data_IF_906099287657
#
_entry.id   IF_906099287657
#
_cell.length_a   1.000
_cell.length_b   1.000
_cell.length_c   1.000
_cell.angle_alpha   90.00
_cell.angle_beta   90.00
_cell.angle_gamma   90.00
#
_symmetry.space_group_name_H-M   'P 1'
#
loop_
_entity.id
_entity.type
_entity.pdbx_description
1 polymer ?
#
# COMPACT_ATOMS: atom_id res chain seq x y z
N UNK A 1 -23.47 2.76 -49.14
CA UNK A 1 -22.52 2.97 -50.47
C UNK A 1 -21.01 2.41 -50.05
N UNK A 2 -20.89 1.26 -50.92
CA UNK A 2 -20.15 0.67 -50.90
C UNK A 2 -18.78 1.41 -51.00
N UNK A 3 -18.05 0.93 -49.61
CA UNK A 3 -16.88 1.76 -49.58
C UNK A 3 -15.66 1.25 -50.33
N UNK A 4 -15.39 2.11 -51.71
CA UNK A 4 -13.98 1.52 -52.04
C UNK A 4 -12.83 1.54 -51.72
N UNK A 5 -12.89 0.41 -51.55
CA UNK A 5 -11.20 0.35 -50.74
C UNK A 5 -9.89 -0.22 -51.20
N UNK A 6 -10.13 0.47 -52.83
CA UNK A 6 -8.88 0.55 -53.47
C UNK A 6 -7.86 1.31 -52.85
N UNK A 7 -6.78 0.87 -52.40
CA UNK A 7 -5.67 1.81 -51.85
C UNK A 7 -5.38 2.83 -52.17
N UNK A 8 -5.58 3.30 -53.65
CA UNK A 8 -5.84 4.83 -53.95
C UNK A 8 -6.74 5.67 -53.15
N UNK A 9 -8.20 5.25 -53.01
CA UNK A 9 -9.25 5.99 -52.02
C UNK A 9 -8.93 5.91 -50.64
N UNK A 10 -8.47 5.02 -50.18
CA UNK A 10 -8.02 4.36 -48.50
C UNK A 10 -7.12 5.83 -48.79
N UNK A 11 -6.02 5.87 -49.09
CA UNK A 11 -4.99 6.98 -49.14
C UNK A 11 -5.49 8.58 -49.39
N UNK A 12 -6.22 8.42 -50.23
CA UNK A 12 -7.05 10.26 -50.44
C UNK A 12 -7.98 10.51 -49.14
N UNK A 13 -8.55 9.36 -48.71
CA UNK A 13 -9.54 9.50 -47.39
C UNK A 13 -8.07 9.76 -46.11
N UNK A 14 -7.65 8.86 -46.07
CA UNK A 14 -6.49 9.63 -44.84
C UNK A 14 -6.17 10.21 -44.85
N UNK A 15 -5.40 11.30 -46.26
CA UNK A 15 -5.07 12.29 -46.47
C UNK A 15 -5.45 13.61 -46.04
N UNK A 16 -7.35 13.42 -46.37
CA UNK A 16 -8.19 14.53 -46.29
C UNK A 16 -8.31 14.68 -44.56
N UNK A 17 -8.39 13.05 -43.66
CA UNK A 17 -8.78 12.95 -42.56
C UNK A 17 -7.78 13.76 -41.34
N UNK A 18 -6.74 13.30 -41.94
CA UNK A 18 -5.26 14.04 -41.60
C UNK A 18 -5.13 15.84 -41.36
N UNK A 19 -5.58 16.12 -42.55
CA UNK A 19 -5.31 17.74 -42.88
C UNK A 19 -6.82 17.91 -41.89
N UNK A 20 -8.13 17.47 -42.00
CA UNK A 20 -9.00 17.97 -41.19
C UNK A 20 -8.57 17.63 -39.37
N UNK A 21 -7.76 17.40 -39.24
CA UNK A 21 -7.49 16.77 -37.93
C UNK A 21 -6.37 17.97 -37.70
N UNK A 22 -5.35 18.41 -38.27
CA UNK A 22 -4.46 19.15 -38.02
C UNK A 22 -5.21 20.81 -37.72
N UNK A 23 -6.59 20.78 -38.52
CA UNK A 23 -6.87 22.06 -38.67
C UNK A 23 -7.68 22.33 -37.36
N UNK A 24 -8.45 21.46 -36.92
CA UNK A 24 -9.22 21.81 -35.68
C UNK A 24 -8.34 21.45 -34.42
N UNK A 25 -6.81 21.36 -34.14
CA UNK A 25 -6.01 21.55 -33.14
C UNK A 25 -5.57 22.41 -32.91
N UNK A 26 -5.72 23.16 -31.84
CA UNK A 26 -5.63 24.43 -31.05
C UNK A 26 -4.14 24.80 -31.21
N UNK A 27 -3.33 26.27 -31.27
CA UNK A 27 -2.44 26.65 -31.36
C UNK A 27 -1.81 26.93 -29.93
N UNK A 28 -2.54 26.56 -28.72
CA UNK A 28 -1.89 26.90 -27.66
C UNK A 28 -1.05 25.77 -27.25
N UNK A 29 -0.16 26.64 -26.12
CA UNK A 29 1.22 25.88 -25.72
C UNK A 29 0.75 24.47 -25.33
N UNK A 30 1.08 23.33 -26.03
CA UNK A 30 0.56 21.63 -25.73
C UNK A 30 1.23 20.91 -24.35
N UNK A 31 1.44 22.60 -23.36
CA UNK A 31 2.01 22.15 -22.08
C UNK A 31 0.54 21.93 -20.93
N UNK A 32 0.92 20.34 -20.53
CA UNK A 32 -0.15 19.92 -19.30
C UNK A 32 -0.46 21.15 -18.31
N UNK A 33 -1.62 20.84 -18.00
CA UNK A 33 -2.30 21.99 -17.24
C UNK A 33 -2.01 21.92 -15.99
N UNK A 34 -1.59 23.09 -14.92
CA UNK A 34 -0.65 22.96 -13.81
C UNK A 34 -1.09 22.07 -12.39
N UNK A 35 -2.15 22.69 -12.97
CA UNK A 35 -3.15 21.73 -11.55
C UNK A 35 -4.11 20.90 -12.32
N UNK A 36 -3.86 20.10 -12.95
CA UNK A 36 -4.60 18.60 -13.68
C UNK A 36 -4.01 17.24 -12.90
N UNK A 37 -5.09 16.23 -13.24
CA UNK A 37 -4.92 15.27 -12.87
C UNK A 37 -4.00 14.62 -13.94
N UNK A 38 -2.80 13.84 -13.40
CA UNK A 38 -1.39 13.68 -14.13
C UNK A 38 -1.66 12.21 -14.39
N UNK A 39 -2.71 10.95 -14.14
CA UNK A 39 -3.06 10.24 -14.56
C UNK A 39 -3.12 10.21 -16.20
N UNK A 40 -4.59 11.46 -16.39
CA UNK A 40 -5.31 11.60 -17.62
C UNK A 40 -4.06 11.95 -18.49
N UNK A 41 -3.16 12.87 -18.27
CA UNK A 41 -1.95 12.90 -19.14
C UNK A 41 -0.70 11.79 -19.91
N UNK A 42 -0.53 10.87 -18.44
CA UNK A 42 -0.41 10.32 -18.59
C UNK A 42 -0.83 9.13 -20.01
N UNK A 43 -2.11 9.18 -19.88
CA UNK A 43 -3.20 8.30 -20.59
C UNK A 43 -3.04 8.85 -22.05
N UNK A 44 -3.15 10.05 -22.45
CA UNK A 44 -3.15 10.50 -23.63
C UNK A 44 -1.77 10.62 -24.11
N UNK A 45 -0.38 10.63 -23.67
CA UNK A 45 0.88 10.42 -23.91
C UNK A 45 1.28 8.55 -24.57
N UNK A 46 0.63 7.89 -23.46
CA UNK A 46 0.56 6.48 -24.16
C UNK A 46 -0.38 6.26 -25.21
N UNK A 47 -1.50 6.33 -25.44
CA UNK A 47 -2.46 6.48 -26.43
C UNK A 47 -1.71 7.07 -27.49
N UNK A 48 -1.29 8.08 -27.45
CA UNK A 48 -0.40 9.14 -28.61
C UNK A 48 0.79 7.80 -28.90
N UNK A 49 1.96 7.86 -28.07
CA UNK A 49 2.64 6.44 -28.28
C UNK A 49 2.28 5.22 -28.95
N UNK A 50 1.13 4.51 -28.39
CA UNK A 50 0.15 3.71 -29.23
C UNK A 50 -0.21 3.76 -30.69
N UNK A 51 -0.59 5.09 -31.03
CA UNK A 51 -0.86 5.73 -32.56
C UNK A 51 0.29 5.16 -33.14
N UNK A 52 1.39 6.09 -32.50
CA UNK A 52 2.80 6.22 -33.65
C UNK A 52 3.37 4.98 -33.66
N UNK A 53 3.22 4.16 -32.79
CA UNK A 53 4.01 2.61 -32.80
C UNK A 53 2.95 1.71 -34.19
N UNK A 54 1.53 2.07 -33.85
CA UNK A 54 0.62 1.97 -34.95
C UNK A 54 1.11 2.16 -36.29
N UNK A 55 0.54 3.48 -36.41
CA UNK A 55 1.29 4.17 -37.57
C UNK A 55 2.65 3.08 -38.53
N UNK A 56 3.79 3.32 -37.68
CA UNK A 56 4.99 2.85 -37.92
C UNK A 56 5.19 1.23 -38.21
N UNK A 57 4.46 0.24 -37.80
CA UNK A 57 4.07 -0.72 -38.58
C UNK A 57 3.28 -0.87 -39.46
N UNK A 58 2.17 0.12 -39.75
CA UNK A 58 1.83 0.20 -40.91
C UNK A 58 2.74 0.62 -42.38
N UNK A 59 3.58 1.88 -41.95
CA UNK A 59 4.86 2.24 -42.95
C UNK A 59 5.93 1.27 -43.06
N UNK A 60 6.09 -0.07 -41.71
CA UNK A 60 6.83 -1.14 -42.23
C UNK A 60 5.98 -1.98 -43.71
N UNK A 61 4.71 -2.47 -43.09
CA UNK A 61 4.12 -3.38 -43.84
C UNK A 61 4.10 -2.85 -45.32
N UNK A 62 3.98 -1.65 -45.37
CA UNK A 62 3.66 -0.92 -47.16
C UNK A 62 5.39 -0.73 -47.81
N UNK A 63 5.83 -0.66 -46.97
CA UNK A 63 7.81 -0.67 -47.55
C UNK A 63 7.88 -2.06 -47.63
N UNK A 64 7.41 -3.24 -46.92
CA UNK A 64 7.55 -5.03 -46.89
C UNK A 64 6.89 -4.83 -48.27
N UNK A 65 6.18 -4.31 -48.87
CA UNK A 65 5.29 -5.28 -49.98
C UNK A 65 5.93 -4.15 -51.01
N UNK A 66 6.71 -3.18 -51.16
CA UNK A 66 7.36 -2.59 -52.13
C UNK A 66 8.69 -2.88 -52.57
N UNK A 67 9.52 -3.59 -51.39
CA UNK A 67 11.10 -4.66 -51.88
C UNK A 67 11.12 -6.07 -52.22
N UNK A 68 11.24 -6.57 -53.38
CA UNK A 68 10.83 -7.96 -53.43
C UNK A 68 13.00 -8.37 -52.80
N UNK A 69 12.66 -7.93 -51.53
CA UNK A 69 14.04 -9.03 -51.11
C UNK A 69 13.49 -9.63 -49.85
N UNK A 70 13.38 -10.72 -50.29
CA UNK A 70 13.84 -12.51 -49.08
C UNK A 70 14.74 -12.11 -48.59
N UNK A 71 14.73 -12.05 -47.50
CA UNK A 71 16.18 -12.60 -47.06
C UNK A 71 17.11 -11.07 -45.92
N UNK A 72 16.20 -10.41 -44.88
CA UNK A 72 17.21 -9.91 -43.68
C UNK A 72 16.40 -9.26 -42.63
N UNK A 73 16.49 -10.13 -41.61
CA UNK A 73 15.85 -9.99 -40.12
C UNK A 73 14.46 -9.63 -40.03
N UNK A 74 13.87 -10.13 -39.04
CA UNK A 74 13.11 -10.44 -38.55
C UNK A 74 12.46 -9.61 -37.32
N UNK A 75 13.54 -8.80 -37.21
CA UNK A 75 13.68 -8.11 -35.64
C UNK A 75 13.05 -6.31 -35.92
N UNK A 76 12.77 -5.62 -37.19
CA UNK A 76 11.65 -4.43 -36.35
C UNK A 76 10.43 -4.45 -36.46
N UNK A 77 9.73 -5.59 -37.36
CA UNK A 77 8.40 -5.84 -37.33
C UNK A 77 8.20 -6.59 -35.17
N UNK A 78 8.72 -7.27 -35.30
CA UNK A 78 8.51 -7.94 -33.92
C UNK A 78 8.95 -7.06 -32.59
N UNK A 79 9.84 -6.42 -32.97
CA UNK A 79 10.08 -5.14 -31.49
C UNK A 79 9.38 -4.60 -31.46
N UNK A 80 8.09 -3.92 -32.50
CA UNK A 80 7.09 -2.66 -32.48
C UNK A 80 5.88 -3.65 -32.37
N UNK A 81 5.78 -4.95 -32.64
CA UNK A 81 4.78 -5.79 -32.24
C UNK A 81 4.44 -5.66 -30.58
N UNK A 82 6.05 -6.20 -30.08
CA UNK A 82 6.48 -6.32 -28.49
C UNK A 82 6.22 -4.97 -28.13
N UNK A 83 6.44 -3.95 -28.42
CA UNK A 83 6.25 -2.35 -28.01
C UNK A 83 4.65 -2.00 -27.62
N UNK A 84 3.98 -2.60 -28.81
CA UNK A 84 2.69 -2.31 -28.81
C UNK A 84 1.67 -3.01 -27.78
N UNK A 85 2.25 -4.39 -27.81
CA UNK A 85 1.85 -5.48 -26.21
C UNK A 85 2.07 -4.60 -25.10
N UNK A 86 3.11 -4.39 -25.11
CA UNK A 86 3.59 -3.43 -24.11
C UNK A 86 2.80 -2.42 -23.33
N UNK A 87 2.25 -1.51 -24.51
CA UNK A 87 1.67 -0.26 -24.08
C UNK A 87 -0.14 -0.91 -23.86
N UNK A 88 -0.26 -2.09 -24.68
CA UNK A 88 -1.51 -2.33 -24.21
C UNK A 88 -1.53 -2.59 -22.86
N UNK A 89 -0.94 -3.53 -22.55
CA UNK A 89 -0.73 -3.84 -20.83
C UNK A 89 -0.85 -2.89 -20.07
N UNK A 90 0.19 -1.95 -20.83
CA UNK A 90 -0.08 -0.20 -19.75
C UNK A 90 -1.59 0.30 -19.55
N UNK A 91 -2.00 0.51 -20.56
CA UNK A 91 -3.35 0.89 -20.89
C UNK A 91 -4.96 -0.17 -19.95
N UNK A 92 -4.27 -0.65 -20.44
CA UNK A 92 -5.49 -2.47 -19.65
C UNK A 92 -5.33 -2.72 -18.22
N UNK A 93 -4.13 -2.58 -17.95
CA UNK A 93 -3.78 -3.26 -16.59
C UNK A 93 -3.19 -2.36 -15.52
N UNK A 94 -2.06 -1.20 -16.15
CA UNK A 94 -2.09 0.17 -15.50
C UNK A 94 -3.56 0.84 -15.57
N UNK A 95 -3.43 1.90 -16.11
CA UNK A 95 -4.59 2.51 -16.05
C UNK A 95 -5.83 2.82 -15.98
N UNK A 96 -6.50 1.36 -16.41
CA UNK A 96 -7.90 1.51 -16.18
C UNK A 96 -7.88 0.69 -15.18
N UNK A 97 -7.41 0.15 -13.96
CA UNK A 97 -7.51 0.59 -12.75
C UNK A 97 -7.27 1.14 -11.55
N UNK A 98 -6.72 2.13 -12.45
CA UNK A 98 -6.29 3.68 -11.34
C UNK A 98 -7.75 4.51 -11.78
N UNK A 99 -7.56 4.42 -13.06
CA UNK A 99 -8.82 5.19 -13.50
C UNK A 99 -10.47 5.09 -12.62
N UNK A 100 -10.56 3.60 -12.78
CA UNK A 100 -11.53 2.71 -11.67
C UNK A 100 -11.32 3.09 -10.19
N UNK A 101 -10.41 3.70 -9.45
CA UNK A 101 -10.16 3.89 -7.80
C UNK A 101 -10.27 5.30 -7.93
N UNK A 102 -9.80 6.57 -8.98
CA UNK A 102 -10.03 7.80 -9.11
C UNK A 102 -11.36 8.43 -9.64
N UNK A 103 -11.97 7.63 -10.28
CA UNK A 103 -13.40 7.47 -10.52
C UNK A 103 -14.54 8.63 -10.34
N UNK A 104 -14.19 8.55 -8.38
CA UNK A 104 -14.75 9.61 -7.61
C UNK A 104 -14.13 10.92 -7.95
N UNK A 105 -13.00 11.29 -7.77
CA UNK A 105 -12.64 12.34 -8.17
C UNK A 105 -12.50 13.06 -9.21
N UNK A 106 -12.59 12.07 -10.39
CA UNK A 106 -13.10 12.69 -11.60
C UNK A 106 -14.04 12.95 -11.76
N UNK A 107 -14.96 12.19 -11.15
CA UNK A 107 -16.41 12.29 -11.60
C UNK A 107 -16.82 13.94 -10.48
N UNK A 108 -16.54 13.95 -9.43
CA UNK A 108 -16.58 15.16 -8.81
C UNK A 108 -15.64 16.87 -9.31
N UNK A 109 -14.47 16.61 -10.08
CA UNK A 109 -14.08 17.60 -10.52
C UNK A 109 -15.13 18.07 -12.12
N UNK A 110 -15.63 16.51 -12.76
CA UNK A 110 -16.35 17.07 -13.86
C UNK A 110 -17.44 17.85 -12.53
N UNK A 111 -18.62 17.70 -12.06
CA UNK A 111 -19.24 17.97 -11.36
C UNK A 111 -19.20 19.03 -10.95
N UNK A 112 -17.99 19.78 -10.71
CA UNK A 112 -17.57 21.13 -10.21
C UNK A 112 -17.20 21.98 -11.40
N UNK A 113 -16.61 21.36 -12.53
CA UNK A 113 -16.63 21.95 -13.56
C UNK A 113 -18.00 22.72 -14.00
N UNK A 114 -18.87 21.69 -14.12
CA UNK A 114 -20.20 21.69 -15.29
C UNK A 114 -20.90 22.76 -14.34
N UNK A 115 -20.59 22.36 -12.94
CA UNK A 115 -21.31 23.98 -11.94
C UNK A 115 -20.59 24.93 -12.01
N UNK A 116 -19.92 25.26 -12.55
CA UNK A 116 -18.90 26.31 -12.71
C UNK A 116 -19.55 27.04 -14.23
N UNK A 117 -19.55 26.09 -15.54
CA UNK A 117 -20.12 26.42 -16.61
C UNK A 117 -21.25 27.23 -16.39
N UNK A 118 -22.18 26.21 -15.99
CA UNK A 118 -23.66 26.69 -15.78
C UNK A 118 -23.71 27.72 -14.83
N UNK A 119 -23.17 28.22 -13.85
CA UNK A 119 -23.00 29.82 -12.89
C UNK A 119 -22.39 30.41 -14.10
N UNK A 120 -21.65 30.04 -15.18
CA UNK A 120 -20.83 31.49 -15.61
C UNK A 120 -22.14 31.87 -16.93
N UNK A 121 -22.86 30.35 -17.17
CA UNK A 121 -23.76 30.61 -18.33
C UNK A 121 -25.02 31.28 -17.83
N UNK A 122 -25.57 31.48 -16.40
CA UNK A 122 -26.35 32.26 -15.38
C UNK A 122 -26.08 33.37 -15.17
N UNK A 123 -24.62 33.66 -14.90
CA UNK A 123 -24.36 35.06 -14.96
C UNK A 123 -24.16 36.00 -15.75
N UNK A 124 -24.25 35.41 -17.45
CA UNK A 124 -24.25 36.29 -18.27
C UNK A 124 -25.43 35.98 -18.74
N UNK A 125 -26.49 35.39 -17.83
CA UNK A 125 -28.01 35.68 -18.14
C UNK A 125 -28.69 37.10 -17.36
N UNK A 126 -27.68 37.65 -16.71
CA UNK A 126 -28.68 38.75 -15.58
C UNK A 126 -27.39 39.67 -15.25
N UNK A 127 -27.65 41.19 -16.44
CA UNK A 127 -26.72 41.84 -15.65
C UNK A 127 -28.41 42.75 -14.91
N UNK A 128 -27.91 43.72 -13.76
CA UNK A 128 -28.48 44.82 -13.03
C UNK A 128 -29.12 44.32 -12.07
N UNK A 129 -28.02 44.37 -10.87
CA UNK A 129 -28.73 45.36 -9.97
C UNK A 129 -27.37 45.35 -8.19
N UNK A 130 -27.27 46.66 -8.27
CA UNK A 130 -26.11 47.01 -7.19
C UNK A 130 -26.26 46.68 -5.81
N UNK A 131 -25.59 46.44 -5.23
CA UNK A 131 -25.01 45.98 -3.67
C UNK A 131 -25.80 46.71 -2.46
N UNK A 132 -26.33 46.10 -1.79
CA UNK A 132 -26.58 46.60 -0.38
C UNK A 132 -25.85 45.73 0.60
N UNK A 133 -25.56 46.52 1.51
CA UNK A 133 -24.60 46.35 3.24
C UNK A 133 -26.09 46.28 3.83
N UNK A 134 -25.94 45.19 4.65
CA UNK A 134 -25.83 45.16 6.20
C UNK A 134 -26.06 43.88 6.95
N UNK A 135 -25.81 43.80 8.28
CA UNK A 135 -25.41 42.84 9.27
C UNK A 135 -26.43 42.14 10.16
N UNK A 136 -26.40 41.32 10.35
CA UNK A 136 -26.59 40.45 11.52
C UNK A 136 -28.10 40.60 11.73
N UNK A 137 -29.22 39.55 12.06
CA UNK A 137 -29.53 38.67 13.24
C UNK A 137 -30.73 37.69 12.88
N UNK A 138 -30.49 36.78 14.13
CA UNK A 138 -30.96 35.67 14.01
C UNK A 138 -33.04 35.73 13.84
N UNK A 139 -33.19 34.93 13.23
CA UNK A 139 -35.29 34.61 13.19
C UNK A 139 -35.73 33.74 12.27
N UNK A 140 -35.45 32.57 12.36
CA UNK A 140 -36.53 31.45 12.17
C UNK A 140 -38.35 32.28 12.07
N UNK A 141 -39.01 32.18 10.60
CA UNK A 141 -40.29 31.43 10.55
C UNK A 141 -40.29 31.64 8.73
N UNK A 142 -40.88 30.52 8.65
CA UNK A 142 -41.05 29.96 7.08
C UNK A 142 -41.93 30.63 6.40
N UNK A 143 -42.11 30.95 5.10
CA UNK A 143 -42.77 30.66 3.73
C UNK A 143 -42.25 30.04 2.42
N UNK A 144 -43.32 29.68 2.05
CA UNK A 144 -43.36 28.69 0.69
C UNK A 144 -43.48 29.43 -0.42
N UNK A 145 -42.98 29.03 -1.42
CA UNK A 145 -43.56 29.73 -2.97
C UNK A 145 -42.75 28.32 -3.65
N UNK A 146 -43.63 27.97 -3.93
CA UNK A 146 -43.25 26.44 -4.86
C UNK A 146 -42.69 26.78 -6.43
N UNK A 147 -41.85 25.80 -6.73
CA UNK A 147 -41.24 25.31 -8.62
C UNK A 147 -40.28 24.39 -8.21
N UNK A 148 -40.86 23.38 -8.35
CA UNK A 148 -40.77 21.90 -9.28
C UNK A 148 -39.16 21.67 -9.81
N UNK A 149 -38.65 21.05 -8.87
CA UNK A 149 -37.81 19.99 -9.89
C UNK A 149 -36.84 19.11 -8.72
N UNK A 150 -37.36 18.01 -9.35
CA UNK A 150 -37.41 16.04 -8.36
C UNK A 150 -35.75 16.00 -8.41
N UNK A 151 -35.14 15.62 -7.23
CA UNK A 151 -33.85 15.32 -7.20
C UNK A 151 -33.55 15.55 -5.45
N UNK A 152 -33.68 14.32 -5.01
CA UNK A 152 -32.82 13.46 -4.12
C UNK A 152 -32.62 14.21 -2.60
N UNK A 153 -33.19 14.25 -1.91
CA UNK A 153 -32.66 14.71 -0.80
C UNK A 153 -31.46 14.08 0.12
N UNK A 154 -30.85 14.82 0.78
CA UNK A 154 -30.08 14.64 1.73
C UNK A 154 -29.76 15.83 3.01
N UNK A 155 -29.95 14.82 3.71
CA UNK A 155 -29.91 15.64 5.15
C UNK A 155 -28.79 16.98 5.79
N UNK A 156 -28.78 17.13 6.32
CA UNK A 156 -27.75 18.88 7.13
C UNK A 156 -27.06 17.53 7.28
N UNK A 157 -27.55 16.75 8.14
CA UNK A 157 -26.34 15.65 9.12
C UNK A 157 -24.98 14.88 8.06
N UNK A 158 -24.85 15.13 6.51
CA UNK A 158 -23.95 14.66 5.62
C UNK A 158 -22.98 15.88 5.75
N UNK A 159 -23.18 17.01 5.93
CA UNK A 159 -22.64 18.21 6.08
C UNK A 159 -21.24 17.82 7.21
N UNK A 160 -21.99 17.38 8.41
CA UNK A 160 -21.14 17.31 9.50
C UNK A 160 -20.22 16.06 9.55
N UNK A 161 -20.70 15.07 8.86
CA UNK A 161 -19.24 13.89 8.51
C UNK A 161 -18.82 14.71 7.37
N UNK A 162 -18.32 15.39 6.58
CA UNK A 162 -17.65 15.94 5.97
C UNK A 162 -16.63 17.20 6.78
N UNK A 163 -16.98 17.45 7.78
CA UNK A 163 -15.98 17.88 8.65
C UNK A 163 -14.48 17.30 9.19
N UNK A 164 -14.64 15.80 8.69
CA UNK A 164 -13.89 14.87 9.33
C UNK A 164 -12.70 14.57 8.71
N UNK A 165 -12.66 15.50 7.33
CA UNK A 165 -11.41 15.34 6.33
C UNK A 165 -10.01 16.00 7.09
N UNK A 166 -9.12 15.35 6.65
CA UNK A 166 -7.58 15.27 7.29
C UNK A 166 -7.46 17.10 6.59
N UNK A 167 -7.09 18.08 7.90
CA UNK A 167 -7.28 19.61 7.81
C UNK A 167 -6.67 19.60 6.88
N UNK A 168 -6.81 20.36 5.83
CA UNK A 168 -5.40 21.03 4.73
C UNK A 168 -4.31 21.74 5.16
N UNK A 169 -4.67 22.18 6.55
CA UNK A 169 -3.55 22.69 7.32
C UNK A 169 -2.44 22.07 7.59
N UNK A 170 -2.37 20.38 7.63
CA UNK A 170 -1.44 19.61 7.91
C UNK A 170 -0.74 19.31 6.05
N UNK A 171 -1.18 19.63 5.86
CA UNK A 171 -1.34 18.89 4.29
C UNK A 171 -0.32 20.09 3.56
N UNK A 172 -0.47 21.45 3.59
CA UNK A 172 0.55 22.26 3.02
C UNK A 172 1.78 22.43 4.06
N UNK A 173 3.30 22.38 3.77
CA UNK A 173 4.01 22.15 4.79
C UNK A 173 4.53 23.63 4.98
N UNK A 174 3.49 24.03 6.22
CA UNK A 174 3.93 25.25 6.59
C UNK A 174 5.55 25.39 7.53
N UNK A 175 6.11 25.91 6.44
CA UNK A 175 7.86 26.10 6.37
C UNK A 175 7.93 26.60 8.16
N UNK A 176 8.76 25.77 9.11
CA UNK A 176 8.52 25.90 10.24
C UNK A 176 9.73 27.07 10.55
N UNK A 177 8.91 27.81 11.17
CA UNK A 177 9.79 30.02 11.49
C UNK A 177 11.70 29.53 11.68
N UNK A 178 11.61 28.22 12.08
CA UNK A 178 13.09 27.70 12.14
C UNK A 178 13.47 27.13 10.74
N UNK A 179 12.99 26.93 9.84
CA UNK A 179 13.76 26.91 8.89
C UNK A 179 13.53 27.91 7.62
N UNK A 180 12.88 28.91 7.89
CA UNK A 180 12.52 30.07 7.50
C UNK A 180 13.99 30.94 7.52
N UNK A 181 13.96 30.83 9.26
CA UNK A 181 15.28 31.88 9.88
C UNK A 181 16.52 31.30 9.13
N UNK A 182 16.69 29.74 9.44
CA UNK A 182 18.14 29.18 8.81
C UNK A 182 18.57 29.28 7.32
N UNK A 183 17.30 29.96 6.76
CA UNK A 183 17.88 30.06 4.89
C UNK A 183 17.85 31.80 4.77
N UNK A 184 17.42 32.15 5.93
CA UNK A 184 17.58 34.00 6.02
C UNK A 184 19.42 33.90 6.93
N UNK A 185 19.86 33.38 7.07
CA UNK A 185 21.13 32.92 7.54
C UNK A 185 21.83 32.91 6.59
N UNK A 186 21.65 31.57 5.72
CA UNK A 186 22.30 31.07 4.88
C UNK A 186 22.87 32.14 3.97
N UNK A 187 21.57 32.82 3.53
CA UNK A 187 21.76 33.68 2.52
C UNK A 187 22.23 34.92 2.72
N UNK A 188 22.20 35.56 3.68
CA UNK A 188 23.79 36.61 4.53
C UNK A 188 24.87 35.91 4.31
N UNK A 189 25.63 34.91 4.29
CA UNK A 189 26.97 34.40 4.14
C UNK A 189 27.51 34.10 2.65
N UNK A 190 26.14 34.07 1.74
CA UNK A 190 26.46 33.87 0.00
C UNK A 190 26.98 32.38 -0.12
N UNK A 191 27.13 31.58 0.98
CA UNK A 191 27.73 30.10 0.93
C UNK A 191 26.62 28.92 0.79
N UNK A 192 26.26 28.36 -0.38
CA UNK A 192 25.35 27.48 -0.44
C UNK A 192 25.31 26.34 0.59
N UNK A 193 24.14 26.12 1.59
CA UNK A 193 24.26 24.73 2.72
C UNK A 193 23.22 24.38 1.83
N UNK A 194 23.30 23.13 1.56
CA UNK A 194 22.30 22.25 1.04
C UNK A 194 21.24 21.82 2.19
N UNK A 195 20.05 21.52 2.31
CA UNK A 195 19.18 20.79 3.13
C UNK A 195 19.76 19.66 3.60
N UNK A 196 19.50 19.51 4.96
CA UNK A 196 20.23 17.98 5.37
C UNK A 196 18.72 17.61 5.73
N UNK A 197 18.25 16.70 5.40
CA UNK A 197 16.98 15.63 4.95
C UNK A 197 17.59 14.81 5.57
N UNK A 198 16.91 14.59 6.36
CA UNK A 198 16.55 13.62 8.00
C UNK A 198 15.82 11.94 7.10
N UNK A 199 16.20 11.48 7.05
CA UNK A 199 15.59 9.87 6.67
C UNK A 199 14.03 9.85 7.34
N UNK A 200 12.73 9.73 6.55
CA UNK A 200 11.40 10.09 6.66
C UNK A 200 11.36 8.43 6.05
N UNK A 201 10.48 7.91 7.29
CA UNK A 201 10.08 5.96 7.32
C UNK A 201 9.21 6.50 5.79
N UNK A 202 8.92 5.78 5.26
CA UNK A 202 7.67 5.84 3.93
C UNK A 202 6.50 5.81 5.00
N UNK A 203 5.11 6.03 4.44
CA UNK A 203 4.32 5.81 5.29
C UNK A 203 3.62 4.56 4.50
N UNK A 204 3.33 3.46 5.58
CA UNK A 204 2.83 2.07 5.52
C UNK A 204 1.33 2.14 5.59
N UNK A 205 0.67 1.70 4.61
CA UNK A 205 -0.89 1.69 4.90
C UNK A 205 -1.26 0.96 5.69
N UNK A 206 -0.58 0.10 6.69
CA UNK A 206 -0.53 -0.60 8.11
C UNK A 206 0.19 0.22 8.98
N UNK A 207 -0.93 0.56 10.13
CA UNK A 207 -0.69 1.13 11.64
C UNK A 207 0.58 0.01 12.33
N UNK A 208 1.24 1.22 12.77
CA UNK A 208 2.57 0.54 13.57
C UNK A 208 2.02 -0.87 14.49
N UNK A 209 0.93 -0.58 15.15
CA UNK A 209 -0.23 -1.31 15.76
C UNK A 209 -0.81 -2.89 15.50
N UNK A 210 -1.02 -2.69 14.04
CA UNK A 210 -1.47 -4.20 13.62
C UNK A 210 -0.33 -4.99 13.06
N UNK A 211 1.00 -3.82 12.72
CA UNK A 211 1.99 -4.91 12.54
C UNK A 211 2.82 -5.22 13.61
N UNK A 212 2.05 -5.39 14.55
CA UNK A 212 2.88 -5.26 16.03
C UNK A 212 2.24 -6.53 16.72
N UNK A 213 0.93 -6.67 16.27
CA UNK A 213 -0.30 -7.46 16.97
C UNK A 213 0.30 -9.11 15.85
N UNK A 214 0.55 -8.67 14.22
CA UNK A 214 0.83 -9.91 13.27
C UNK A 214 2.29 -10.32 13.53
N UNK A 215 3.18 -9.75 14.90
CA UNK A 215 4.31 -10.56 15.16
C UNK A 215 4.32 -11.62 16.02
N UNK A 216 3.92 -12.75 15.83
CA UNK A 216 3.29 -14.22 16.29
C UNK A 216 4.02 -14.13 17.88
N UNK A 217 3.55 -13.90 18.77
CA UNK A 217 3.80 -13.71 20.48
C UNK A 217 5.06 -14.76 20.60
N UNK A 218 6.15 -14.75 20.14
CA UNK A 218 7.00 -15.90 20.65
C UNK A 218 7.42 -15.74 22.40
N UNK A 219 7.24 -17.17 22.82
CA UNK A 219 8.00 -17.41 24.37
C UNK A 219 9.25 -17.56 24.00
N UNK A 220 10.11 -16.27 24.65
CA UNK A 220 11.51 -16.85 24.91
C UNK A 220 11.92 -18.25 25.09
N UNK A 221 10.98 -18.42 26.31
CA UNK A 221 11.66 -20.11 26.99
C UNK A 221 11.25 -21.57 26.08
N UNK A 222 10.14 -21.25 25.36
CA UNK A 222 9.59 -22.03 24.58
C UNK A 222 10.35 -22.08 23.45
N UNK A 223 11.39 -21.09 22.64
CA UNK A 223 11.91 -20.61 21.58
C UNK A 223 13.16 -21.59 22.03
N UNK A 224 13.99 -21.56 23.23
CA UNK A 224 15.16 -21.77 23.80
C UNK A 224 14.50 -23.57 23.51
N UNK A 225 13.55 -23.79 24.86
CA UNK A 225 13.24 -25.55 24.64
C UNK A 225 13.23 -26.20 23.08
N UNK A 226 12.81 -25.54 22.69
CA UNK A 226 12.67 -25.57 20.98
C UNK A 226 14.07 -26.16 20.50
N UNK A 227 14.73 -25.06 20.80
CA UNK A 227 15.85 -24.72 19.90
C UNK A 227 17.10 -25.99 20.56
N UNK A 228 17.17 -26.16 21.89
CA UNK A 228 18.07 -27.26 22.61
C UNK A 228 17.40 -28.46 22.83
N UNK A 229 16.39 -28.82 23.29
CA UNK A 229 15.86 -30.23 23.58
C UNK A 229 15.03 -30.71 22.69
N UNK A 230 14.40 -30.34 21.60
CA UNK A 230 13.21 -30.57 20.72
C UNK A 230 14.19 -30.56 19.30
N UNK A 231 14.69 -29.89 19.08
CA UNK A 231 16.18 -29.73 17.98
C UNK A 231 16.87 -30.48 17.08
N UNK A 232 17.51 -31.39 16.49
CA UNK A 232 18.67 -31.94 16.32
C UNK A 232 19.48 -30.68 15.66
N UNK A 233 18.86 -29.86 14.87
CA UNK A 233 19.80 -28.80 14.43
C UNK A 233 20.94 -28.15 15.68
N UNK A 234 22.35 -28.19 15.48
CA UNK A 234 23.34 -28.07 16.03
C UNK A 234 22.95 -26.53 16.51
N UNK A 235 23.42 -26.05 17.33
CA UNK A 235 23.33 -24.40 17.95
C UNK A 235 24.74 -24.27 18.02
N UNK A 236 24.95 -22.19 17.48
CA UNK A 236 26.25 -22.00 17.24
C UNK A 236 26.93 -21.27 18.31
N UNK A 237 27.85 -22.16 19.09
CA UNK A 237 28.37 -21.46 20.40
C UNK A 237 29.04 -20.75 19.89
N UNK A 238 29.55 -19.53 21.05
CA UNK A 238 30.80 -18.66 20.84
C UNK A 238 31.72 -19.18 21.34
N UNK A 239 32.81 -18.58 20.83
CA UNK A 239 34.33 -18.92 21.68
C UNK A 239 34.52 -18.64 23.18
N UNK A 240 34.48 -19.03 24.71
CA UNK A 240 34.41 -18.62 25.73
C UNK A 240 34.76 -17.30 25.80
N UNK A 241 35.76 -16.73 25.49
CA UNK A 241 36.26 -15.47 25.14
C UNK A 241 36.03 -14.27 24.88
N UNK A 242 35.33 -14.61 24.02
CA UNK A 242 34.47 -13.74 22.74
C UNK A 242 33.58 -13.10 23.96
N UNK A 243 32.95 -13.62 24.84
CA UNK A 243 31.64 -13.30 25.55
C UNK A 243 31.86 -12.27 26.51
N UNK A 244 32.96 -12.18 26.69
CA UNK A 244 33.39 -11.18 28.08
C UNK A 244 33.61 -10.12 27.87
N UNK A 245 33.14 -9.15 28.59
CA UNK A 245 33.15 -7.87 28.22
C UNK A 245 34.00 -6.78 30.15
N UNK A 246 34.33 -5.83 29.39
CA UNK A 246 34.95 -5.12 30.97
C UNK A 246 35.67 -5.94 31.75
N UNK A 247 36.66 -6.94 30.56
CA UNK A 247 37.36 -7.08 31.81
C UNK A 247 37.07 -8.21 32.61
N UNK A 248 36.29 -8.76 32.73
CA UNK A 248 35.49 -9.78 33.19
C UNK A 248 34.07 -9.52 34.14
N UNK A 249 33.81 -8.06 33.99
CA UNK A 249 32.77 -7.29 35.11
C UNK A 249 31.46 -7.84 34.27
N UNK A 250 31.31 -8.11 32.75
CA UNK A 250 30.17 -8.30 32.67
C UNK A 250 29.98 -9.56 31.18
N UNK A 251 29.28 -10.73 31.53
CA UNK A 251 29.53 -11.26 30.32
C UNK A 251 28.01 -11.10 29.17
N UNK A 252 28.11 -11.01 27.73
CA UNK A 252 27.21 -10.79 26.95
C UNK A 252 26.06 -11.85 26.76
N UNK A 253 25.16 -11.53 27.02
CA UNK A 253 23.87 -12.37 26.64
C UNK A 253 23.44 -12.92 25.22
N UNK A 254 22.88 -13.85 25.25
CA UNK A 254 22.63 -14.16 23.46
C UNK A 254 22.19 -13.32 23.03
N UNK A 255 20.98 -12.31 23.55
CA UNK A 255 20.32 -11.36 22.71
C UNK A 255 21.32 -10.27 22.85
N UNK A 256 22.09 -10.27 23.71
CA UNK A 256 23.06 -8.92 23.56
C UNK A 256 24.08 -9.03 22.58
N UNK A 257 24.35 -10.46 22.52
CA UNK A 257 25.53 -10.83 20.70
C UNK A 257 24.56 -10.69 20.09
N UNK A 258 23.03 -11.40 19.63
CA UNK A 258 22.50 -10.93 18.43
C UNK A 258 22.13 -9.46 18.25
N UNK A 259 21.91 -8.63 19.21
CA UNK A 259 22.03 -7.49 18.88
C UNK A 259 22.98 -6.78 18.35
N UNK A 260 24.42 -6.91 18.90
CA UNK A 260 25.76 -6.71 18.52
C UNK A 260 26.01 -7.09 16.98
N UNK A 261 25.52 -8.27 17.01
CA UNK A 261 26.15 -9.23 15.30
C UNK A 261 25.13 -8.26 14.34
N UNK A 262 23.74 -7.88 14.99
CA UNK A 262 23.01 -7.26 13.98
C UNK A 262 23.16 -5.78 13.68
N UNK A 263 24.00 -5.15 14.66
CA UNK A 263 24.82 -3.92 14.69
C UNK A 263 26.40 -3.69 13.43
N UNK A 264 26.94 -4.82 13.80
CA UNK A 264 28.36 -4.78 12.95
C UNK A 264 27.68 -5.57 11.33
N UNK A 265 26.86 -6.41 11.50
CA UNK A 265 25.90 -6.77 10.00
C UNK A 265 25.86 -5.09 9.36
N UNK A 266 24.92 -4.45 10.18
CA UNK A 266 24.69 -2.90 9.05
C UNK A 266 25.88 -2.37 9.28
N UNK A 267 27.29 -2.13 10.29
CA UNK A 267 27.96 -1.41 9.61
C UNK A 267 28.69 -2.11 8.50
N UNK A 268 28.88 -3.59 8.61
CA UNK A 268 29.48 -3.89 7.14
C UNK A 268 28.76 -3.92 6.40
N UNK A 269 27.24 -4.12 6.24
CA UNK A 269 26.71 -3.82 5.03
C UNK A 269 26.44 -2.38 4.31
N UNK A 270 26.80 -1.35 5.25
CA UNK A 270 26.27 0.10 4.93
C UNK A 270 27.51 0.72 5.06
N UNK A 271 28.84 0.17 4.93
CA UNK A 271 30.29 0.78 5.16
C UNK A 271 30.45 1.92 6.03
N UNK A 272 29.70 2.03 7.29
CA UNK A 272 29.23 3.28 8.15
C UNK A 272 28.78 2.78 9.52
N UNK A 273 29.92 3.78 10.67
CA UNK A 273 29.74 3.50 12.04
C UNK A 273 28.77 4.13 12.29
N UNK A 274 27.80 3.42 13.34
CA UNK A 274 27.13 3.59 13.77
C UNK A 274 27.04 4.72 15.58
N UNK A 275 26.58 5.67 15.40
CA UNK A 275 26.85 6.64 16.74
C UNK A 275 26.63 6.19 18.09
N UNK A 276 27.65 6.25 19.19
CA UNK A 276 27.42 5.71 20.37
C UNK A 276 25.72 5.91 20.56
N UNK A 277 25.33 5.11 21.38
CA UNK A 277 23.97 4.71 22.14
C UNK A 277 23.87 6.24 22.77
N UNK A 278 22.61 6.90 22.61
CA UNK A 278 22.20 8.00 22.91
C UNK A 278 21.48 8.19 24.64
N UNK A 279 21.86 9.00 25.87
CA UNK A 279 21.79 8.76 27.05
C UNK A 279 20.16 7.93 27.31
N UNK A 280 19.45 8.37 26.94
CA UNK A 280 18.15 7.92 26.91
C UNK A 280 18.15 6.41 26.45
N UNK A 281 18.49 5.80 25.12
CA UNK A 281 18.74 4.73 24.69
C UNK A 281 19.63 3.97 25.79
N UNK A 282 20.70 4.45 26.44
CA UNK A 282 21.54 3.67 27.50
C UNK A 282 20.94 3.75 28.65
N UNK A 283 20.03 4.38 29.21
CA UNK A 283 18.88 4.48 30.21
C UNK A 283 18.13 3.58 29.86
N UNK A 284 17.57 3.21 28.64
CA UNK A 284 16.48 2.29 28.68
C UNK A 284 17.25 1.11 28.30
N UNK A 285 18.19 0.77 28.38
CA UNK A 285 19.14 -0.23 28.08
C UNK A 285 19.09 -1.27 29.51
N UNK A 286 19.78 0.06 30.41
CA UNK A 286 20.23 -0.01 32.09
C UNK A 286 19.33 -0.74 32.67
N UNK A 287 17.44 0.05 32.64
CA UNK A 287 16.72 -0.49 32.60
C UNK A 287 16.35 -1.97 32.44
N UNK A 288 16.19 -2.19 31.38
CA UNK A 288 15.77 -3.74 31.33
C UNK A 288 16.89 -4.64 31.38
N UNK A 289 18.52 -4.37 31.57
CA UNK A 289 19.04 -5.30 32.18
C UNK A 289 18.99 -5.55 33.41
N UNK A 290 18.82 -4.49 34.28
CA UNK A 290 18.02 -4.47 35.94
C UNK A 290 16.82 -5.18 35.88
N UNK A 291 16.05 -5.16 35.25
CA UNK A 291 15.12 -5.73 34.96
C UNK A 291 15.02 -7.67 34.78
N UNK A 292 15.76 -7.62 33.31
CA UNK A 292 16.03 -9.29 33.29
C UNK A 292 17.25 -9.67 33.58
N UNK A 293 17.41 -9.70 35.08
CA UNK A 293 18.66 -9.94 35.73
C UNK A 293 19.18 -11.54 34.56
N UNK A 294 20.88 -10.76 34.51
CA UNK A 294 21.26 -12.07 34.15
C UNK A 294 22.72 -12.05 35.08
N UNK A 295 23.25 -13.25 34.62
CA UNK A 295 23.86 -14.04 35.73
C UNK A 295 24.47 -14.77 34.62
N UNK A 296 26.04 -15.01 35.06
CA UNK A 296 26.76 -15.80 33.85
C UNK A 296 26.83 -16.04 32.65
N UNK A 297 26.12 -14.42 32.09
CA UNK A 297 25.74 -14.49 30.25
C UNK A 297 23.92 -15.04 30.21
N UNK A 298 23.24 -15.81 30.82
CA UNK A 298 22.34 -16.43 30.77
C UNK A 298 21.16 -15.37 31.27
N UNK A 299 20.22 -15.47 31.19
CA UNK A 299 18.83 -14.19 31.02
C UNK A 299 18.01 -15.19 32.11
N UNK A 300 18.06 -14.75 33.33
CA UNK A 300 16.96 -14.93 34.12
C UNK A 300 15.58 -13.83 33.96
N UNK A 301 14.75 -14.35 33.61
CA UNK A 301 13.68 -13.33 33.79
C UNK A 301 12.62 -14.09 34.71
N UNK A 302 12.05 -12.79 35.19
CA UNK A 302 10.87 -12.90 35.92
C UNK A 302 9.77 -14.07 35.77
N UNK A 303 9.23 -14.97 36.58
CA UNK A 303 8.24 -15.73 36.08
C UNK A 303 6.88 -15.24 35.88
N UNK A 304 6.58 -13.86 36.32
CA UNK A 304 5.19 -13.92 36.57
C UNK A 304 4.79 -13.30 34.36
N UNK A 305 5.87 -13.02 34.31
CA UNK A 305 5.10 -12.60 32.53
C UNK A 305 5.95 -13.36 31.87
N UNK A 306 6.62 -14.24 31.83
CA UNK A 306 6.63 -15.33 30.78
C UNK A 306 5.34 -16.67 31.33
N UNK A 307 4.67 -16.88 32.07
CA UNK A 307 4.04 -17.65 32.05
C UNK A 307 2.47 -17.86 31.69
N UNK A 308 2.27 -16.37 32.03
CA UNK A 308 0.60 -16.48 31.28
C UNK A 308 0.97 -16.28 30.01
N UNK A 309 1.69 -16.31 29.00
CA UNK A 309 2.19 -16.32 27.72
C UNK A 309 2.29 -17.55 26.97
N UNK A 310 3.36 -18.46 27.64
CA UNK A 310 2.83 -19.66 27.39
C UNK A 310 1.92 -20.40 27.85
N UNK A 311 1.25 -20.26 28.88
CA UNK A 311 -0.17 -20.54 28.74
C UNK A 311 -1.28 -20.28 27.91
N UNK A 312 -1.27 -19.24 27.01
CA UNK A 312 -1.69 -18.56 26.52
C UNK A 312 -1.92 -19.63 24.91
N UNK A 313 -0.55 -19.62 24.95
CA UNK A 313 0.15 -20.54 23.54
C UNK A 313 -0.31 -21.97 23.92
N UNK A 314 -0.12 -22.37 24.99
CA UNK A 314 -0.44 -23.97 25.13
C UNK A 314 -2.19 -23.73 25.31
N UNK A 315 -2.75 -23.13 25.84
CA UNK A 315 -4.15 -23.13 25.54
C UNK A 315 -5.00 -22.93 24.36
N UNK A 316 -4.21 -22.81 22.96
CA UNK A 316 -4.62 -22.54 21.44
C UNK A 316 -4.52 -23.23 20.77
N UNK A 317 -4.66 -24.39 20.40
CA UNK A 317 -5.43 -25.08 19.71
C UNK A 317 -6.31 -25.95 19.96
N UNK A 318 -6.88 -25.78 20.88
CA UNK A 318 -7.87 -26.79 21.06
C UNK A 318 -9.20 -25.65 22.15
N UNK A 319 -10.10 -24.81 21.75
CA UNK A 319 -11.19 -24.74 21.70
C UNK A 319 -11.73 -25.79 22.45
N UNK A 320 -13.23 -25.37 22.81
CA UNK A 320 -14.07 -26.71 22.90
C UNK A 320 -14.76 -27.20 21.36
N UNK A 321 -13.81 -27.73 20.75
CA UNK A 321 -13.65 -28.47 19.75
C UNK A 321 -14.20 -29.60 20.39
N UNK A 322 -15.86 -29.80 18.72
CA UNK A 322 -16.90 -30.66 18.78
C UNK A 322 -16.29 -31.81 18.69
N UNK A 323 -16.93 -33.02 19.59
CA UNK A 323 -16.22 -34.76 19.88
C UNK A 323 -16.03 -34.98 18.88
N UNK A 324 -16.30 -34.45 17.81
CA UNK A 324 -15.85 -34.98 16.44
C UNK A 324 -14.64 -34.56 15.70
N UNK A 325 -13.79 -33.30 16.08
CA UNK A 325 -12.94 -32.72 15.77
C UNK A 325 -11.70 -33.51 16.72
N UNK A 326 -12.46 -33.08 17.75
CA UNK A 326 -11.47 -34.46 18.94
C UNK A 326 -11.05 -35.36 18.65
N UNK A 327 -12.48 -36.45 17.70
CA UNK A 327 -11.84 -37.38 17.17
C UNK A 327 -10.46 -37.44 16.39
N UNK A 328 -10.60 -36.35 15.35
CA UNK A 328 -10.11 -36.20 13.94
C UNK A 328 -8.61 -36.21 14.27
N UNK A 329 -8.11 -35.22 15.33
CA UNK A 329 -6.96 -34.91 15.62
C UNK A 329 -6.30 -35.95 16.68
N UNK A 330 -6.79 -37.33 17.22
CA UNK A 330 -6.44 -38.38 17.67
C UNK A 330 -5.65 -38.78 16.65
N UNK A 331 -4.15 -38.62 16.96
CA UNK A 331 -3.33 -39.72 15.97
C UNK A 331 -4.41 -40.98 16.20
N UNK A 332 -4.66 -41.26 14.72
CA UNK A 332 -4.59 -42.88 14.09
C UNK A 332 -3.60 -43.45 14.42
N UNK A 333 -3.40 -44.19 15.97
CA UNK A 333 -2.73 -45.04 16.43
C UNK A 333 -3.17 -46.55 15.87
N UNK A 334 -3.09 -47.43 15.01
CA UNK A 334 -3.41 -48.71 14.68
C UNK A 334 -2.93 -49.52 16.10
N UNK A 335 -4.27 -48.94 16.72
CA UNK A 335 -3.93 -49.83 18.02
C UNK A 335 -4.21 -51.16 17.81
N UNK A 336 -4.11 -52.08 18.47
CA UNK A 336 -3.86 -53.58 18.31
C UNK A 336 -5.31 -53.83 18.21
N UNK A 337 -5.68 -54.36 16.77
CA UNK A 337 -6.73 -55.25 16.12
C UNK A 337 -7.19 -56.35 16.66
N UNK A 338 -7.27 -56.38 18.41
CA UNK A 338 -7.65 -57.72 19.22
C UNK A 338 -8.94 -57.67 19.16
N UNK A 339 -9.56 -58.62 18.70
CA UNK A 339 -10.96 -59.18 18.71
C UNK A 339 -12.49 -58.48 18.51
N UNK A 340 -12.46 -59.23 17.50
CA UNK A 340 -14.37 -58.07 17.01
C UNK A 340 -14.83 -58.39 18.08
N UNK A 341 -14.99 -57.99 19.31
CA UNK A 341 -15.90 -57.64 20.09
C UNK A 341 -16.42 -56.58 20.61
N UNK A 342 -16.70 -55.19 19.97
CA UNK A 342 -16.85 -54.42 19.98
C UNK A 342 -17.48 -53.75 18.74
N UNK A 343 -17.89 -54.52 17.77
CA UNK A 343 -18.72 -54.30 16.30
C UNK A 343 -20.00 -54.16 16.84
N UNK A 344 -20.52 -54.39 17.89
CA UNK A 344 -21.71 -54.74 18.60
C UNK A 344 -22.17 -53.60 19.41
N UNK A 345 -20.84 -53.10 20.07
CA UNK A 345 -21.77 -51.69 20.93
C UNK A 345 -22.29 -50.28 20.40
N UNK A 346 -22.02 -50.14 19.12
CA UNK A 346 -22.42 -48.91 18.79
C UNK A 346 -24.24 -49.32 18.10
N UNK A 347 -24.46 -50.36 17.67
CA UNK A 347 -25.47 -50.80 17.19
C UNK A 347 -26.76 -51.29 18.35
N UNK A 348 -26.22 -51.52 19.81
CA UNK A 348 -26.95 -51.34 20.93
C UNK A 348 -27.22 -50.64 21.45
N UNK A 349 -26.37 -49.86 21.52
CA UNK A 349 -26.62 -47.72 21.79
C UNK A 349 -27.51 -47.57 21.18
N UNK A 350 -27.88 -47.79 20.18
CA UNK A 350 -28.64 -47.23 18.86
C UNK A 350 -29.85 -47.51 19.01
N UNK A 351 -30.12 -49.11 19.27
CA UNK A 351 -31.09 -49.87 19.55
C UNK A 351 -31.73 -49.08 20.95
N UNK A 352 -30.79 -49.32 22.14
CA UNK A 352 -31.76 -48.74 23.13
C UNK A 352 -32.29 -47.44 23.32
N UNK A 353 -31.70 -46.52 22.96
CA UNK A 353 -32.40 -44.97 22.33
C UNK A 353 -33.80 -45.31 21.81
N UNK A 354 -33.70 -45.92 20.47
CA UNK A 354 -34.94 -46.09 19.78
C UNK A 354 -35.88 -46.64 20.37
N UNK A 355 -35.84 -47.59 21.83
CA UNK A 355 -36.36 -48.47 22.19
C UNK A 355 -37.13 -47.93 23.25
N UNK A 356 -36.48 -46.42 23.60
CA UNK A 356 -36.65 -45.50 24.66
C UNK A 356 -37.86 -44.14 23.94
N UNK A 357 -38.25 -44.56 22.70
CA UNK A 357 -38.85 -43.56 21.97
C UNK A 357 -39.95 -44.36 21.36
N UNK A 358 -40.37 -45.64 21.81
CA UNK A 358 -41.88 -46.21 21.72
C UNK A 358 -42.54 -46.55 23.15
#
# INVERSE_FOLDING_TARGET
MAVDNSLEALLATLTTSIQSATEALPTDDILPPKDGISLLDVKNELLLSYLQNLVFLILLKLRSRKGDQKEAYLHPQDEVVQKLVELRVYLEKGVRPLESRLKYQIDKILRTADDATRRNAQATAKPTSKPKKRNADTGSDSDVSDAESNGSAQTEEDEDEMAYGPRRALVTRQKTEAAAERARESAKDGIYRPPKITPMAMPTPESREARRERRPGKSATLDEFIATEMSSAPIAEPSIGSTITNGGRHTKSERERREENERREYEEANFTRLAPKSKKEAAKQKARQQRDGGFGGEEWRGLSSGIDRIERLTQKKGGNLGSLEKSRKRPVGDGPRGSGSAAGDAFEKRRKVVGRYK
#
